data_IF_082397314138
#
_entry.id   IF_082397314138
#
_cell.length_a   1.000
_cell.length_b   1.000
_cell.length_c   1.000
_cell.angle_alpha   90.00
_cell.angle_beta   90.00
_cell.angle_gamma   90.00
#
_symmetry.space_group_name_H-M   'P 1'
#
loop_
_entity.id
_entity.type
_entity.pdbx_description
1 polymer ?
#
# COMPACT_ATOMS: atom_id res chain seq x y z
N UNK A 1 10.70 3.35 16.91
CA UNK A 1 9.64 4.13 16.53
C UNK A 1 7.95 4.11 17.08
N UNK A 2 7.51 5.01 17.11
CA UNK A 2 5.78 4.57 17.40
C UNK A 2 5.43 3.76 16.12
N UNK A 3 3.94 3.38 15.93
CA UNK A 3 3.38 2.89 14.91
C UNK A 3 2.70 3.87 14.04
N UNK A 4 2.33 5.05 14.14
CA UNK A 4 2.04 6.45 13.48
C UNK A 4 3.36 7.03 12.70
N UNK A 5 3.93 7.50 13.44
CA UNK A 5 5.39 8.09 12.28
C UNK A 5 6.04 6.28 11.64
N UNK A 6 6.05 5.14 12.04
CA UNK A 6 6.26 4.32 11.14
C UNK A 6 5.05 4.27 9.64
N UNK A 7 4.21 4.01 10.09
CA UNK A 7 2.46 4.02 8.81
C UNK A 7 3.08 5.42 8.02
N UNK A 8 3.36 6.37 8.73
CA UNK A 8 3.18 7.84 7.72
C UNK A 8 5.03 7.75 6.83
N UNK A 9 6.00 7.05 7.77
CA UNK A 9 7.41 7.03 6.29
C UNK A 9 6.52 5.67 5.51
N UNK A 10 5.82 4.89 5.91
CA UNK A 10 5.88 3.52 4.80
C UNK A 10 4.66 4.66 3.43
N UNK A 11 4.19 5.09 3.94
CA UNK A 11 2.89 5.64 2.68
C UNK A 11 3.52 6.76 1.94
N UNK A 12 4.58 7.78 2.62
CA UNK A 12 5.21 8.53 1.82
C UNK A 12 6.66 7.51 0.84
N UNK A 13 7.20 6.37 1.11
CA UNK A 13 7.87 5.55 0.51
C UNK A 13 6.74 4.89 -0.68
N UNK A 14 5.67 4.97 -0.73
CA UNK A 14 4.43 4.00 -1.56
C UNK A 14 4.71 5.61 -2.65
N UNK A 15 3.90 6.94 -2.06
CA UNK A 15 3.80 7.85 -2.96
C UNK A 15 4.93 8.17 -3.94
N UNK A 16 4.14 8.19 -4.93
CA UNK A 16 5.26 8.46 -6.73
C UNK A 16 4.25 9.67 -7.34
N UNK A 17 5.37 10.88 -7.77
CA UNK A 17 4.41 11.23 -8.87
C UNK A 17 3.85 10.95 -10.21
N UNK A 18 3.81 9.25 -9.94
CA UNK A 18 2.90 8.88 -10.76
C UNK A 18 1.75 8.64 -10.21
N UNK A 19 1.26 8.43 -8.74
CA UNK A 19 0.09 8.12 -8.38
C UNK A 19 -0.08 9.53 -8.02
N UNK A 20 0.50 10.43 -7.81
CA UNK A 20 -0.45 11.89 -7.93
C UNK A 20 -0.94 12.64 -9.39
N UNK A 21 -0.11 12.20 -10.62
CA UNK A 21 -0.92 12.50 -11.67
C UNK A 21 -1.75 11.76 -12.08
N UNK A 22 -1.47 10.52 -12.39
CA UNK A 22 -1.94 9.28 -12.63
C UNK A 22 -3.73 9.36 -12.32
N UNK A 23 -3.72 9.30 -10.52
CA UNK A 23 -5.36 9.32 -10.14
C UNK A 23 -6.10 10.42 -10.67
N UNK A 24 -4.92 11.71 -10.68
CA UNK A 24 -5.69 12.51 -11.03
C UNK A 24 -6.35 12.88 -12.57
N UNK A 25 -5.81 12.41 -13.16
CA UNK A 25 -6.40 12.51 -14.65
C UNK A 25 -7.47 11.42 -14.78
N UNK A 26 -7.04 10.35 -13.88
CA UNK A 26 -8.24 8.94 -14.15
C UNK A 26 -9.81 9.36 -13.78
N UNK A 27 -9.26 10.47 -12.39
CA UNK A 27 -10.78 10.71 -11.94
C UNK A 27 -11.20 11.78 -12.73
N UNK A 28 -10.21 12.68 -13.71
CA UNK A 28 -10.79 13.46 -14.76
C UNK A 28 -11.70 12.73 -15.93
N UNK A 29 -11.08 11.25 -16.61
CA UNK A 29 -11.66 11.00 -17.39
C UNK A 29 -12.91 10.03 -17.03
N UNK A 30 -12.47 9.09 -15.90
CA UNK A 30 -13.48 8.21 -15.77
C UNK A 30 -14.19 8.25 -14.25
N UNK A 31 -14.13 9.62 -13.39
CA UNK A 31 -14.64 9.97 -12.85
C UNK A 31 -14.53 9.08 -11.58
N UNK A 32 -15.55 7.88 -10.69
CA UNK A 32 -15.58 7.68 -9.81
C UNK A 32 -14.64 6.03 -9.34
N UNK A 33 -14.74 5.61 -10.72
CA UNK A 33 -14.21 4.48 -11.30
C UNK A 33 -12.43 4.32 -9.58
N UNK A 34 -11.69 5.23 -9.83
CA UNK A 34 -10.67 4.92 -8.84
C UNK A 34 -10.89 4.68 -7.42
N UNK A 35 -12.31 4.83 -7.10
CA UNK A 35 -12.65 4.47 -5.87
C UNK A 35 -12.32 2.92 -5.44
N UNK A 36 -12.55 1.84 -6.72
CA UNK A 36 -12.04 0.50 -6.70
C UNK A 36 -11.04 0.27 -6.59
N UNK A 37 -9.90 0.86 -6.76
CA UNK A 37 -8.51 0.73 -6.07
C UNK A 37 -8.03 1.00 -4.96
N UNK A 38 -9.09 2.41 -4.19
CA UNK A 38 -9.03 2.37 -3.04
C UNK A 38 -9.76 1.33 -2.16
N UNK A 39 -10.62 0.78 -2.62
CA UNK A 39 -11.23 -0.40 -1.56
C UNK A 39 -10.50 -1.98 -1.99
N UNK A 40 -9.75 -1.88 -2.56
CA UNK A 40 -8.58 -3.61 -2.96
C UNK A 40 -7.88 -2.73 -2.06
N UNK A 41 -7.30 -1.85 -2.04
CA UNK A 41 -5.88 -1.25 -0.98
C UNK A 41 -6.33 -1.68 0.70
N UNK A 42 -7.39 -1.14 0.69
CA UNK A 42 -8.39 -1.14 2.12
C UNK A 42 -8.01 -3.10 2.01
N UNK A 43 -8.91 -3.25 1.31
CA UNK A 43 -9.15 -5.68 1.62
C UNK A 43 -7.77 -6.01 1.42
N UNK A 44 -6.88 -5.32 0.93
CA UNK A 44 -5.06 -5.88 1.01
C UNK A 44 -4.60 -5.42 2.03
N UNK A 45 -5.08 -5.28 2.73
CA UNK A 45 -3.97 -4.71 4.17
C UNK A 45 -4.30 -5.80 5.07
N UNK A 46 -5.68 -6.28 5.75
CA UNK A 46 -5.99 -7.30 6.50
C UNK A 46 -5.48 -8.62 5.91
N UNK A 47 -5.47 -8.65 4.48
CA UNK A 47 -5.09 -9.88 3.95
C UNK A 47 -3.75 -9.96 4.30
N UNK A 48 -2.78 -9.03 3.99
CA UNK A 48 -1.22 -8.49 3.84
C UNK A 48 -0.81 -9.37 5.54
N UNK A 49 -1.95 -8.72 6.46
CA UNK A 49 -1.66 -8.75 7.83
C UNK A 49 -1.50 -10.18 8.61
N UNK A 50 -2.73 -10.76 7.84
CA UNK A 50 -2.83 -12.42 8.51
C UNK A 50 -2.20 -13.38 7.42
N UNK A 51 -1.96 -12.85 6.29
CA UNK A 51 -1.41 -14.24 5.58
C UNK A 51 0.09 -13.97 5.46
N UNK A 52 0.64 -12.95 5.29
CA UNK A 52 2.23 -12.33 4.51
C UNK A 52 3.13 -11.88 5.64
N UNK A 53 2.47 -11.25 6.22
CA UNK A 53 3.64 -10.89 7.53
C UNK A 53 4.41 -12.39 8.68
N UNK A 54 2.90 -13.26 9.09
CA UNK A 54 3.61 -13.97 9.70
C UNK A 54 4.60 -14.78 8.98
N UNK A 55 4.39 -15.09 7.68
CA UNK A 55 5.25 -15.72 6.76
C UNK A 55 6.36 -15.34 6.73
N UNK A 56 6.50 -13.88 6.64
CA UNK A 56 8.40 -13.71 7.09
C UNK A 56 9.07 -13.36 8.19
N UNK A 57 8.21 -12.76 8.96
CA UNK A 57 8.14 -12.96 10.34
C UNK A 57 9.12 -14.21 11.01
N UNK A 58 8.65 -15.65 10.24
CA UNK A 58 8.80 -16.81 10.92
C UNK A 58 10.33 -17.13 9.69
N UNK A 59 10.52 -16.58 8.59
CA UNK A 59 11.19 -16.99 7.80
C UNK A 59 12.92 -16.04 8.38
N UNK A 60 12.49 -15.01 9.28
CA UNK A 60 13.50 -14.40 9.37
C UNK A 60 14.43 -13.42 8.67
N UNK A 61 14.30 -13.47 7.30
CA UNK A 61 14.92 -12.87 6.07
C UNK A 61 14.17 -11.75 6.17
N UNK A 62 15.87 -10.56 6.25
CA UNK A 62 15.25 -8.89 5.61
C UNK A 62 15.55 -8.77 4.43
N UNK A 63 15.43 -9.60 3.39
CA UNK A 63 15.40 -9.22 2.06
C UNK A 63 13.98 -9.93 1.60
N UNK A 64 13.41 -9.27 0.73
CA UNK A 64 12.39 -10.07 -0.67
C UNK A 64 12.73 -11.16 -1.40
N UNK A 65 14.45 -11.06 -1.57
CA UNK A 65 15.18 -11.86 -2.39
C UNK A 65 15.96 -13.07 -1.74
N UNK A 66 15.93 -13.44 -0.06
CA UNK A 66 16.45 -14.53 0.52
C UNK A 66 15.01 -15.50 0.61
#
# INVERSE_FOLDING_TARGET
>A
MGVVPLAIALTVSFMSAITLLGISAETYTHGMGIVQLYLGGLLGTPIVLYLYLPVFAKLNTMSVYE
#
